data_IF_394539821484
#
_entry.id   IF_394539821484
#
_cell.length_a   1.000
_cell.length_b   1.000
_cell.length_c   1.000
_cell.angle_alpha   90.00
_cell.angle_beta   90.00
_cell.angle_gamma   90.00
#
_symmetry.space_group_name_H-M   'P 1'
#
loop_
_entity.id
_entity.type
_entity.pdbx_description
1 polymer ?
#
# COMPACT_ATOMS: atom_id res chain seq x y z
N UNK A 1 33.28 5.59 31.63
CA UNK A 1 32.46 5.98 30.54
C UNK A 1 32.57 4.61 30.02
N UNK A 2 31.09 4.03 29.50
CA UNK A 2 30.65 2.25 28.78
C UNK A 2 30.23 2.62 28.46
N UNK A 3 29.95 1.90 27.33
CA UNK A 3 29.48 2.04 25.73
C UNK A 3 28.33 1.28 25.98
N UNK A 4 27.51 1.42 25.06
CA UNK A 4 25.95 1.16 24.59
C UNK A 4 26.14 0.51 23.65
N UNK A 5 26.27 -0.90 23.60
CA UNK A 5 25.79 -1.50 22.37
C UNK A 5 24.92 -1.63 21.79
N UNK A 6 24.65 -0.96 20.42
CA UNK A 6 23.63 -0.76 19.39
C UNK A 6 23.40 -2.39 18.46
N UNK A 7 22.12 -2.77 18.68
CA UNK A 7 22.31 -4.09 17.67
C UNK A 7 22.44 -3.68 16.07
N UNK A 8 23.80 -3.37 15.66
CA UNK A 8 22.99 -3.43 13.90
C UNK A 8 22.23 -4.45 13.27
N UNK A 9 20.91 -3.39 12.83
CA UNK A 9 20.32 -4.17 11.79
C UNK A 9 21.21 -4.36 10.53
N UNK A 10 21.58 -5.16 10.34
CA UNK A 10 22.19 -6.01 8.83
C UNK A 10 21.09 -5.99 7.87
N UNK A 11 20.40 -5.55 6.65
CA UNK A 11 19.49 -6.05 6.00
C UNK A 11 20.13 -7.22 5.23
N UNK A 12 19.75 -8.39 5.86
CA UNK A 12 19.66 -9.64 5.05
C UNK A 12 19.09 -9.73 3.64
N UNK A 13 20.15 -9.80 2.73
CA UNK A 13 18.88 -10.23 1.15
C UNK A 13 18.59 -11.32 1.08
N UNK A 14 17.38 -11.30 1.75
CA UNK A 14 16.67 -12.69 1.33
C UNK A 14 16.24 -12.60 -0.19
N UNK A 15 16.84 -13.64 -1.05
CA UNK A 15 16.48 -14.39 -2.48
C UNK A 15 15.46 -15.04 -2.23
N UNK A 16 14.52 -14.42 -2.08
CA UNK A 16 13.19 -15.60 -1.70
C UNK A 16 12.26 -15.69 -2.79
N UNK A 17 12.77 -16.99 -3.74
CA UNK A 17 12.11 -17.47 -4.33
C UNK A 17 11.12 -17.69 -4.18
N UNK A 18 9.96 -16.98 -4.82
CA UNK A 18 8.28 -16.90 -4.81
C UNK A 18 7.59 -18.37 -4.79
N UNK A 19 7.56 -19.38 -3.97
CA UNK A 19 7.02 -20.28 -3.95
C UNK A 19 5.21 -19.74 -3.99
N UNK A 20 4.72 -20.45 -5.20
CA UNK A 20 3.20 -19.75 -5.25
C UNK A 20 2.23 -20.66 -4.51
N UNK A 21 2.36 -20.02 -3.19
CA UNK A 21 1.20 -20.43 -2.06
C UNK A 21 -0.16 -19.93 -2.91
N UNK A 22 -0.92 -21.41 -3.34
CA UNK A 22 -2.35 -20.77 -3.02
C UNK A 22 -2.98 -19.95 -2.00
N UNK A 23 -2.52 -18.60 -2.45
CA UNK A 23 -3.60 -17.71 -1.54
C UNK A 23 -5.30 -18.16 -1.28
N UNK A 24 -5.62 -18.54 -0.11
CA UNK A 24 -6.99 -17.94 -0.19
C UNK A 24 -7.32 -17.47 -0.17
N UNK A 25 -9.01 -17.38 -1.27
CA UNK A 25 -9.22 -15.76 -1.55
C UNK A 25 -9.72 -14.68 -0.89
N UNK A 26 -8.74 -13.93 -0.18
CA UNK A 26 -9.05 -13.25 0.74
C UNK A 26 -9.48 -11.97 -0.32
N UNK A 27 -10.32 -11.05 -0.03
CA UNK A 27 -11.11 -10.23 -1.00
C UNK A 27 -10.30 -9.23 -0.94
N UNK A 28 -8.75 -9.58 -2.45
CA UNK A 28 -7.59 -8.37 -2.12
C UNK A 28 -8.74 -7.08 -2.83
N UNK A 29 -9.95 -7.31 -3.39
CA UNK A 29 -10.31 -6.23 -4.23
C UNK A 29 -10.94 -5.01 -3.18
N UNK A 30 -11.19 -5.13 -2.12
CA UNK A 30 -12.04 -4.80 -0.82
C UNK A 30 -11.03 -4.47 0.35
N UNK A 31 -9.70 -5.60 0.36
CA UNK A 31 -8.81 -4.90 1.03
C UNK A 31 -7.57 -3.44 0.12
N UNK A 32 -7.64 -3.75 -1.19
CA UNK A 32 -7.11 -3.00 -1.94
C UNK A 32 -7.83 -1.39 -2.15
N UNK A 33 -9.01 -1.76 -2.15
CA UNK A 33 -10.44 -0.48 -2.05
C UNK A 33 -9.95 0.39 -0.87
N UNK A 34 -9.60 -0.29 -0.04
CA UNK A 34 -9.62 0.27 1.67
C UNK A 34 -8.32 0.93 1.88
N UNK A 35 -7.04 0.20 0.93
CA UNK A 35 -6.10 1.21 1.32
C UNK A 35 -5.73 2.24 0.49
N UNK A 36 -6.27 2.19 -0.82
CA UNK A 36 -5.84 3.72 -1.89
C UNK A 36 -7.51 4.62 -1.09
N UNK A 37 -8.46 4.45 -0.17
CA UNK A 37 -9.27 5.51 0.74
C UNK A 37 -8.13 5.94 1.27
N UNK A 38 -7.61 5.18 2.46
CA UNK A 38 -6.92 5.65 3.54
C UNK A 38 -5.43 6.59 3.15
N UNK A 39 -4.88 6.02 1.79
CA UNK A 39 -3.87 6.57 1.11
C UNK A 39 -4.28 8.34 0.25
N UNK A 40 -5.25 7.83 0.07
CA UNK A 40 -5.83 9.51 -0.58
C UNK A 40 -6.07 10.02 0.82
N UNK A 41 -6.96 9.65 1.51
CA UNK A 41 -6.71 10.83 2.84
C UNK A 41 -6.03 11.33 3.11
N UNK A 42 -4.56 10.75 3.56
CA UNK A 42 -3.20 11.13 4.28
C UNK A 42 -2.56 11.86 3.03
N UNK A 43 -2.83 11.68 1.96
CA UNK A 43 -2.02 12.66 0.79
C UNK A 43 -3.17 14.15 0.62
N UNK A 44 -3.96 13.61 0.61
CA UNK A 44 -5.33 15.15 0.65
C UNK A 44 -4.77 15.85 2.11
N UNK A 45 -4.80 15.11 3.41
CA UNK A 45 -4.63 16.00 4.29
C UNK A 45 -3.06 16.48 4.49
N UNK A 46 -2.20 16.16 3.95
CA UNK A 46 -0.59 16.43 3.97
C UNK A 46 -0.26 16.93 2.72
N UNK A 47 -0.33 18.16 1.79
CA UNK A 47 0.36 18.42 0.63
C UNK A 47 1.74 18.42 1.07
N UNK A 48 2.42 17.97 2.10
CA UNK A 48 4.17 18.31 2.07
C UNK A 48 4.14 16.51 1.90
N UNK A 49 3.53 15.59 2.28
CA UNK A 49 3.59 14.45 1.98
C UNK A 49 3.65 13.72 1.09
N UNK A 50 2.67 14.68 0.12
CA UNK A 50 2.28 13.96 -1.22
C UNK A 50 3.40 14.73 -1.87
N UNK A 51 4.04 16.31 -2.21
CA UNK A 51 5.37 15.84 -2.52
C UNK A 51 6.62 15.62 -1.84
N UNK A 52 6.66 14.51 -1.06
CA UNK A 52 7.47 13.95 -0.94
C UNK A 52 7.43 12.78 -1.39
N UNK A 53 6.44 12.02 -1.50
CA UNK A 53 6.17 10.90 -2.49
C UNK A 53 6.08 11.05 -3.96
N UNK A 54 6.25 12.49 -4.90
CA UNK A 54 5.78 12.76 -5.89
C UNK A 54 4.83 12.33 -6.39
N UNK A 55 3.63 12.15 -5.73
CA UNK A 55 2.35 11.92 -6.29
C UNK A 55 1.73 13.53 -6.55
N UNK A 56 0.86 13.54 -7.74
CA UNK A 56 -0.04 14.67 -8.23
C UNK A 56 -1.28 14.61 -7.94
N UNK A 57 -2.57 15.66 -8.22
CA UNK A 57 -3.29 15.62 -7.72
C UNK A 57 -4.10 14.65 -8.96
N UNK A 58 -3.65 14.48 -10.15
CA UNK A 58 -4.18 13.56 -11.06
C UNK A 58 -3.96 12.33 -10.43
N UNK A 59 -2.95 11.92 -10.04
CA UNK A 59 -2.87 10.78 -9.95
C UNK A 59 -3.56 10.24 -8.40
N UNK A 60 -4.21 11.34 -7.52
CA UNK A 60 -5.44 10.85 -6.49
C UNK A 60 -6.86 10.29 -7.13
N UNK A 61 -6.71 11.44 -8.45
CA UNK A 61 -7.88 11.37 -9.16
C UNK A 61 -7.98 10.06 -10.12
N UNK A 62 -6.83 9.14 -10.13
CA UNK A 62 -7.11 7.80 -11.15
C UNK A 62 -7.01 7.12 -10.15
N UNK A 63 -6.29 6.93 -8.76
CA UNK A 63 -6.36 6.32 -7.72
C UNK A 63 -7.63 6.26 -7.17
N UNK A 64 -8.94 6.79 -7.31
CA UNK A 64 -10.12 6.70 -7.15
C UNK A 64 -11.05 6.24 -7.77
N UNK A 65 -10.79 6.51 -8.74
CA UNK A 65 -11.07 5.61 -10.04
C UNK A 65 -10.97 3.99 -10.29
N UNK A 66 -9.66 3.54 -9.76
CA UNK A 66 -9.65 2.46 -9.50
C UNK A 66 -10.26 1.61 -8.26
N UNK A 67 -10.20 2.57 -7.23
CA UNK A 67 -10.82 2.41 -6.23
C UNK A 67 -12.41 2.00 -6.37
N UNK A 68 -13.31 2.97 -7.05
CA UNK A 68 -14.70 2.91 -7.83
C UNK A 68 -14.71 1.01 -8.75
N UNK A 69 -13.20 0.68 -9.95
CA UNK A 69 -13.76 0.01 -10.12
C UNK A 69 -13.09 -1.54 -9.22
N UNK A 70 -12.44 -1.68 -8.56
CA UNK A 70 -12.39 -2.49 -7.51
C UNK A 70 -13.78 -2.83 -6.33
N UNK A 71 -14.22 -1.75 -6.25
CA UNK A 71 -15.38 -1.56 -5.40
C UNK A 71 -16.74 -2.49 -6.17
N UNK A 72 -16.56 -2.19 -7.71
CA UNK A 72 -17.35 -2.64 -8.18
C UNK A 72 -17.46 -4.22 -8.66
N UNK A 73 -15.87 -4.57 -9.10
CA UNK A 73 -15.53 -6.27 -9.25
C UNK A 73 -15.66 -6.75 -7.94
N UNK A 74 -15.77 -6.50 -6.55
CA UNK A 74 -16.05 -7.07 -4.93
C UNK A 74 -17.29 -7.43 -5.17
N UNK A 75 -18.15 -6.63 -5.96
CA UNK A 75 -20.10 -6.82 -5.55
C UNK A 75 -20.42 -7.72 -6.72
N UNK A 76 -19.11 -8.02 -7.64
CA UNK A 76 -19.70 -8.52 -8.52
C UNK A 76 -19.16 -10.31 -8.76
N UNK A 77 -18.51 -10.15 -7.55
CA UNK A 77 -17.58 -11.82 -7.59
C UNK A 77 -18.36 -12.48 -5.92
N UNK A 78 -19.32 -11.95 -5.39
CA UNK A 78 -20.68 -12.17 -4.18
C UNK A 78 -21.77 -12.76 -4.92
#
# INVERSE_FOLDING_TARGET
MESINLPSLSPAHSSTRAIRASRRRVDGAATASLLIQMASEILAASPTLRKRVNVSLADLAAAEKVRRELARKSSVIQ
#
